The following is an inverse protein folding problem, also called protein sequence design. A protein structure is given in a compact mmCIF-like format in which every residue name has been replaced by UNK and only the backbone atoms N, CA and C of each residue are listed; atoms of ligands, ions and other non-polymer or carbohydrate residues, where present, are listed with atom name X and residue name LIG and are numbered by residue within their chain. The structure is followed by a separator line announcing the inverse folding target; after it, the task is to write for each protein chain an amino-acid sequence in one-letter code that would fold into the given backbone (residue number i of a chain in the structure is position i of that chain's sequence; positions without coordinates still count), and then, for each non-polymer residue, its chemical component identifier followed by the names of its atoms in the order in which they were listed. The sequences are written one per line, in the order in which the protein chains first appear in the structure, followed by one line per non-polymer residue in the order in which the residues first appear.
data_IF_121363599464
#
_entry.id   IF_121363599464
#
_cell.length_a   1.000
_cell.length_b   1.000
_cell.length_c   1.000
_cell.angle_alpha   90.00
_cell.angle_beta   90.00
_cell.angle_gamma   90.00
#
_symmetry.space_group_name_H-M   'P 1'
#
loop_
_entity.id
_entity.type
_entity.pdbx_description
1 polymer ?
#
# COMPACT_ATOMS: atom_id res chain seq x y z
N UNK A 1 -22.67 8.82 10.88
CA UNK A 1 -22.00 9.46 9.18
C UNK A 1 -20.44 8.78 9.39
N UNK A 2 -20.04 7.96 9.01
CA UNK A 2 -18.51 8.18 8.63
C UNK A 2 -17.36 8.13 9.81
N UNK A 3 -16.25 7.28 9.79
CA UNK A 3 -15.35 6.87 8.39
C UNK A 3 -14.47 5.54 8.58
N UNK A 4 -15.06 5.30 7.64
CA UNK A 4 -13.67 3.84 7.16
C UNK A 4 -12.44 4.88 6.83
N UNK A 5 -12.29 5.91 7.01
CA UNK A 5 -10.95 6.49 6.92
C UNK A 5 -9.51 5.94 7.65
N UNK A 6 -9.88 5.43 8.71
CA UNK A 6 -8.60 4.84 9.48
C UNK A 6 -7.71 3.88 9.29
N UNK A 7 -7.81 3.45 7.98
CA UNK A 7 -6.95 2.17 7.52
C UNK A 7 -5.96 2.31 7.01
N UNK A 8 -5.78 3.35 5.86
CA UNK A 8 -4.57 3.65 4.86
C UNK A 8 -3.45 4.09 5.40
N UNK A 9 -3.82 5.07 6.66
CA UNK A 9 -3.07 5.88 7.30
C UNK A 9 -1.70 5.72 7.96
N UNK A 10 -2.27 4.42 8.55
CA UNK A 10 -1.39 3.86 10.13
C UNK A 10 -0.42 2.88 8.51
N UNK A 11 -0.40 2.63 7.84
CA UNK A 11 0.22 1.75 7.02
C UNK A 11 1.07 2.62 6.37
N UNK A 12 0.59 3.70 5.56
CA UNK A 12 1.68 5.15 5.21
C UNK A 12 2.53 5.36 6.22
N UNK A 13 2.01 5.65 7.27
CA UNK A 13 3.15 5.87 8.79
C UNK A 13 4.27 4.92 9.00
N UNK A 14 3.92 3.82 8.63
CA UNK A 14 4.78 2.76 8.76
C UNK A 14 6.03 2.23 7.96
N UNK A 15 5.19 3.55 6.84
CA UNK A 15 6.13 2.89 5.40
C UNK A 15 6.93 4.34 5.38
N UNK A 16 6.66 5.26 5.91
CA UNK A 16 7.26 6.56 6.18
C UNK A 16 8.30 6.56 6.68
N UNK A 17 9.64 7.08 5.84
CA UNK A 17 11.41 7.26 6.33
C UNK A 17 11.58 5.62 6.04
N UNK A 18 11.00 5.04 5.89
CA UNK A 18 11.56 3.46 5.56
C UNK A 18 11.69 3.09 4.06
N UNK A 19 10.52 3.26 3.62
CA UNK A 19 10.09 2.82 1.99
C UNK A 19 9.88 3.94 1.33
N UNK A 20 8.82 4.29 1.54
CA UNK A 20 8.56 5.57 1.21
C UNK A 20 9.43 6.97 1.65
N UNK A 21 10.24 7.93 0.60
CA UNK A 21 10.26 9.42 0.71
C UNK A 21 9.20 10.14 0.92
N UNK A 22 10.18 11.41 1.85
CA UNK A 22 8.90 12.47 2.13
C UNK A 22 8.05 12.87 0.53
N UNK A 23 8.52 13.11 -0.18
CA UNK A 23 7.76 13.43 -1.46
C UNK A 23 6.99 12.11 -1.52
N UNK A 24 7.17 10.91 -1.93
CA UNK A 24 6.42 10.08 -1.93
C UNK A 24 5.39 9.27 -1.22
N UNK A 25 5.41 9.61 -0.07
CA UNK A 25 4.61 9.66 1.29
C UNK A 25 3.70 11.09 0.45
N UNK A 26 4.45 12.07 0.67
CA UNK A 26 2.95 13.41 0.26
C UNK A 26 2.42 12.50 -0.37
N UNK A 27 2.77 12.66 -1.70
CA UNK A 27 1.70 12.24 -3.27
C UNK A 27 0.83 11.17 -3.10
N UNK A 28 1.25 10.02 -2.17
CA UNK A 28 0.26 8.96 -2.04
C UNK A 28 -0.77 9.84 -1.04
N UNK A 29 -0.56 10.51 0.09
CA UNK A 29 -1.23 11.09 1.12
C UNK A 29 -2.51 12.32 0.80
N UNK A 30 -1.34 12.65 -0.07
CA UNK A 30 -2.46 13.67 -1.37
C UNK A 30 -4.00 13.17 -2.18
N UNK A 31 -3.88 11.58 -2.45
CA UNK A 31 -4.90 11.27 -2.82
C UNK A 31 -5.83 11.13 -2.40
N UNK A 32 -7.39 11.28 -2.68
CA UNK A 32 -8.33 11.49 -1.80
C UNK A 32 -9.12 10.25 -1.72
N UNK A 33 -8.68 9.11 -2.24
CA UNK A 33 -9.53 8.00 -1.69
C UNK A 33 -8.32 7.05 -1.06
N UNK A 34 -9.09 6.29 -0.34
CA UNK A 34 -8.00 5.35 0.05
C UNK A 34 -7.35 4.17 -1.29
N UNK A 35 -8.12 4.22 -1.91
CA UNK A 35 -7.61 3.50 -3.24
C UNK A 35 -6.56 3.63 -3.99
N UNK A 36 -6.88 5.18 -4.44
CA UNK A 36 -5.97 6.06 -5.10
C UNK A 36 -4.83 5.92 -4.24
N UNK A 37 -4.61 6.06 -3.20
CA UNK A 37 -3.74 6.06 -2.18
C UNK A 37 -2.86 4.94 -2.38
N UNK A 38 -3.44 3.17 -2.08
CA UNK A 38 -2.83 2.45 -2.49
C UNK A 38 -2.33 1.66 -4.15
N UNK A 39 -2.90 2.53 -5.20
CA UNK A 39 -3.11 2.43 -5.98
C UNK A 39 -1.39 3.37 -6.53
N UNK A 40 -1.33 4.54 -6.18
CA UNK A 40 -0.41 5.46 -6.15
C UNK A 40 0.97 4.26 -5.41
N UNK A 41 0.39 4.18 -4.44
CA UNK A 41 1.55 3.20 -3.59
C UNK A 41 2.38 2.17 -4.43
N UNK A 42 1.48 1.65 -5.12
CA UNK A 42 1.52 0.15 -5.84
C UNK A 42 2.40 0.83 -7.25
N UNK A 43 1.96 1.77 -7.69
CA UNK A 43 2.69 2.50 -8.53
C UNK A 43 3.70 2.84 -8.57
N UNK A 44 4.59 3.36 -7.01
CA UNK A 44 5.90 3.61 -7.01
C UNK A 44 6.75 2.03 -6.39
N UNK A 45 5.73 0.51 -6.12
CA UNK A 45 6.62 -0.29 -6.11
C UNK A 45 7.42 -1.00 -6.70
N UNK A 46 6.92 -0.38 -8.12
CA UNK A 46 7.98 -0.56 -9.34
C UNK A 46 9.45 -0.39 -8.95
N UNK A 47 9.16 0.55 -8.57
CA UNK A 47 10.74 0.98 -8.34
C UNK A 47 11.46 0.80 -6.70
N UNK A 48 10.78 -0.10 -5.99
CA UNK A 48 10.98 -0.73 -4.44
C UNK A 48 12.01 -2.06 -4.59
N UNK A 49 12.74 -1.86 -3.83
CA UNK A 49 13.87 -2.93 -3.46
C UNK A 49 12.92 -4.17 -3.27
N UNK A 50 13.58 -5.54 -2.95
CA UNK A 50 13.05 -6.92 -2.13
C UNK A 50 12.64 -6.43 -0.95
N UNK A 51 13.76 -5.32 -0.15
CA UNK A 51 13.83 -5.16 0.96
C UNK A 51 12.59 -4.16 1.32
N UNK A 52 12.30 -3.00 0.23
CA UNK A 52 11.12 -2.40 0.37
C UNK A 52 9.74 -3.10 0.09
N UNK A 53 9.88 -4.27 -0.71
CA UNK A 53 8.68 -5.23 -0.35
C UNK A 53 8.43 -5.65 0.52
N UNK A 54 9.25 -6.00 1.19
CA UNK A 54 9.09 -7.27 2.20
C UNK A 54 8.86 -6.34 3.32
N UNK A 55 9.42 -4.81 3.67
CA UNK A 55 8.61 -4.02 4.81
C UNK A 55 7.36 -3.86 4.70
N UNK A 56 6.57 -3.14 3.17
CA UNK A 56 5.66 -3.06 2.77
C UNK A 56 4.67 -4.56 3.08
N UNK A 57 5.02 -5.36 2.76
CA UNK A 57 4.10 -6.76 2.95
C UNK A 57 4.04 -6.95 4.72
N UNK A 58 5.14 -6.64 5.53
CA UNK A 58 4.82 -6.80 7.15
C UNK A 58 3.87 -5.90 7.73
N UNK A 59 4.36 -4.60 7.22
CA UNK A 59 2.89 -3.48 7.78
C UNK A 59 1.71 -3.95 6.92
N UNK A 60 1.76 -4.26 6.16
CA UNK A 60 0.08 -4.62 5.57
C UNK A 60 -0.40 -5.83 6.19
N UNK A 61 0.19 -6.83 6.54
CA UNK A 61 0.11 -8.18 7.27
C UNK A 61 -0.39 -7.55 9.25
N UNK A 62 0.39 -6.63 9.40
CA UNK A 62 0.11 -6.19 10.83
C UNK A 62 -1.41 -5.12 10.61
N UNK A 63 -1.43 -4.08 9.72
CA UNK A 63 -2.44 -3.30 9.64
C UNK A 63 -3.52 -4.28 9.00
N UNK A 64 -3.66 -4.61 7.88
CA UNK A 64 -4.67 -4.74 6.76
C UNK A 64 -4.36 -6.26 6.63
N UNK A 65 -4.26 -7.38 7.51
CA UNK A 65 -4.18 -8.90 6.38
C UNK A 65 -5.41 -9.47 5.52
N UNK A 66 -6.64 -8.76 5.73
CA UNK A 66 -7.22 -8.82 4.41
C UNK A 66 -6.99 -8.69 3.12
N UNK A 67 -6.17 -6.98 3.15
CA UNK A 67 -5.86 -6.36 1.80
C UNK A 67 -4.52 -7.36 1.24
N UNK A 68 -3.85 -8.12 2.23
CA UNK A 68 -3.35 -9.06 1.41
C UNK A 68 -3.54 -9.69 0.68
N UNK A 69 -4.89 -10.50 1.40
CA UNK A 69 -5.64 -11.65 0.84
C UNK A 69 -6.11 -11.39 -0.89
N UNK A 70 -6.62 -9.98 -0.88
CA UNK A 70 -7.19 -9.34 -1.88
C UNK A 70 -6.23 -8.99 -3.11
N UNK A 71 -4.65 -8.30 -2.50
CA UNK A 71 -3.49 -8.26 -3.34
C UNK A 71 -3.14 -9.53 -3.89
N UNK A 72 -3.33 -10.70 -3.33
CA UNK A 72 -2.63 -12.07 -4.03
C UNK A 72 -3.87 -12.75 -4.93
N UNK A 73 -4.52 -12.47 -4.75
CA UNK A 73 -6.20 -12.58 -5.54
C UNK A 73 -5.92 -11.94 -7.14
N UNK A 74 -5.49 -10.52 -6.80
CA UNK A 74 -5.39 -9.91 -7.84
C UNK A 74 -4.34 -10.49 -8.52
N UNK A 75 -3.45 -10.41 -7.69
CA UNK A 75 -1.60 -10.51 -8.35
C UNK A 75 -1.80 -12.04 -9.27
N UNK A 76 -2.35 -13.37 -8.85
CA UNK A 76 -2.91 -14.47 -9.37
C UNK A 76 -3.37 -14.68 -10.95
N UNK A 77 -4.05 -13.04 -10.82
CA UNK A 77 -5.34 -13.37 -12.01
C UNK A 77 -4.14 -13.15 -13.25
N UNK A 78 -3.84 -14.03 -13.66
CA UNK A 78 -3.28 -14.38 -14.90
C UNK A 78 -3.13 -15.71 -15.27
N UNK A 79 -5.23 -15.89 -15.55
CA UNK A 79 -4.94 -17.20 -16.15
C UNK A 79 -5.84 -16.86 -17.39
N UNK A 80 -4.90 -17.28 -18.50
CA UNK A 80 -4.99 -16.77 -19.73
C UNK A 80 -6.57 -17.52 -19.99
N UNK A 81 -7.13 -16.85 -21.24
CA UNK A 81 -7.79 -17.61 -21.82
C UNK A 81 -7.57 -18.36 -22.92
#
# INVERSE_FOLDING_TARGET
MMPAVHKVDPLLDKLHGLVLREEEYEAVRAEVTNQDKMRKLFSLSRSWTRTCKDQVYRALKETHPHLIMDLFEKSGGISEG
#
